data_IF_226613646784
#
_entry.id   IF_226613646784
#
_cell.length_a   1.000
_cell.length_b   1.000
_cell.length_c   1.000
_cell.angle_alpha   90.00
_cell.angle_beta   90.00
_cell.angle_gamma   90.00
#
_symmetry.space_group_name_H-M   'P 1'
#
loop_
_entity.id
_entity.type
_entity.pdbx_description
1 polymer ?
#
# COMPACT_ATOMS: atom_id res chain seq x y z
N UNK A 1 14.65 -10.92 -9.53
CA UNK A 1 13.82 -9.94 -9.56
C UNK A 1 12.66 -10.20 -10.41
N UNK A 2 12.24 -10.57 -10.91
CA UNK A 2 10.80 -10.73 -12.21
C UNK A 2 10.21 -11.84 -11.72
N UNK A 3 10.48 -13.16 -11.19
CA UNK A 3 10.18 -14.23 -10.78
C UNK A 3 9.15 -13.64 -9.59
N UNK A 4 9.73 -13.35 -8.31
CA UNK A 4 8.56 -13.00 -7.39
C UNK A 4 7.62 -11.78 -7.59
N UNK A 5 7.63 -11.02 -8.96
CA UNK A 5 6.66 -10.47 -9.04
C UNK A 5 5.54 -10.93 -9.64
N UNK A 6 5.92 -12.17 -10.81
CA UNK A 6 4.94 -13.09 -11.54
C UNK A 6 4.48 -13.98 -10.49
N UNK A 7 4.86 -14.26 -9.08
CA UNK A 7 4.25 -15.10 -8.24
C UNK A 7 3.21 -14.14 -7.27
N UNK A 8 3.74 -13.13 -7.11
CA UNK A 8 2.62 -11.65 -6.15
C UNK A 8 1.52 -11.59 -7.44
N UNK A 9 1.80 -11.58 -8.35
CA UNK A 9 0.96 -11.11 -9.69
C UNK A 9 -0.45 -12.27 -10.13
N UNK A 10 0.30 -13.93 -9.91
CA UNK A 10 -0.52 -15.05 -9.72
C UNK A 10 -1.34 -14.86 -8.49
N UNK A 11 -0.69 -14.80 -7.39
CA UNK A 11 -1.03 -14.72 -6.05
C UNK A 11 -2.49 -13.71 -5.85
N UNK A 12 -2.14 -12.37 -7.02
CA UNK A 12 -3.33 -11.88 -6.60
C UNK A 12 -4.63 -12.06 -7.66
N UNK A 13 -4.41 -12.70 -8.99
CA UNK A 13 -4.97 -13.05 -9.98
C UNK A 13 -5.89 -14.47 -9.41
N UNK A 14 -5.27 -14.88 -8.32
CA UNK A 14 -6.39 -16.13 -8.07
C UNK A 14 -6.90 -15.94 -6.67
N UNK A 15 -6.99 -15.00 -6.54
CA UNK A 15 -8.06 -14.39 -5.59
C UNK A 15 -7.32 -13.86 -4.39
N UNK A 16 -6.65 -13.73 -3.66
CA UNK A 16 -5.71 -13.19 -2.89
C UNK A 16 -5.99 -11.60 -2.55
N UNK A 17 -6.58 -11.66 -2.05
CA UNK A 17 -7.13 -10.12 -1.55
C UNK A 17 -6.34 -9.48 -0.55
N UNK A 18 -5.74 -8.16 -0.83
CA UNK A 18 -4.88 -7.44 -0.32
C UNK A 18 -5.48 -6.05 0.40
N UNK A 19 -6.29 -5.83 0.03
CA UNK A 19 -7.42 -4.84 0.08
C UNK A 19 -6.75 -4.19 1.77
N UNK A 20 -7.10 -5.30 2.50
CA UNK A 20 -7.31 -4.58 4.07
C UNK A 20 -5.85 -4.09 4.69
N UNK A 21 -4.39 -4.59 3.97
CA UNK A 21 -3.39 -4.03 3.97
C UNK A 21 -3.32 -2.58 3.60
N UNK A 22 -4.06 -1.78 2.74
CA UNK A 22 -4.11 -0.61 2.33
C UNK A 22 -5.16 0.30 3.80
N UNK A 23 -4.78 0.58 4.26
CA UNK A 23 -5.06 1.67 5.72
C UNK A 23 -5.84 3.09 5.41
N UNK A 24 -4.30 3.80 4.49
CA UNK A 24 -4.96 4.99 4.43
C UNK A 24 -4.53 5.07 2.44
N UNK A 25 -5.21 6.09 2.02
CA UNK A 25 -5.20 6.65 1.26
C UNK A 25 -5.21 8.27 0.88
N UNK A 26 -4.51 8.99 1.03
CA UNK A 26 -4.00 10.47 0.85
C UNK A 26 -3.48 11.31 -0.56
N UNK A 27 -4.11 12.55 -0.50
CA UNK A 27 -3.50 12.90 -1.79
C UNK A 27 -1.90 13.71 -1.92
N UNK A 28 -1.52 13.61 -3.18
CA UNK A 28 -0.21 13.61 -3.18
C UNK A 28 0.60 14.94 -2.27
N UNK A 29 -0.51 16.12 -2.32
CA UNK A 29 -0.10 17.33 -1.57
C UNK A 29 -0.45 17.36 -0.20
N UNK A 30 -0.70 16.13 0.35
CA UNK A 30 -0.55 16.11 1.95
C UNK A 30 0.04 15.47 2.10
N UNK A 31 1.55 15.07 1.49
CA UNK A 31 2.11 13.87 1.92
C UNK A 31 2.71 14.12 3.04
N UNK A 32 3.33 15.17 3.57
CA UNK A 32 3.84 15.58 4.83
C UNK A 32 2.98 14.92 6.12
N UNK A 33 2.05 15.05 6.03
CA UNK A 33 0.24 14.28 7.03
C UNK A 33 0.94 12.76 6.85
N UNK A 34 0.96 12.13 5.39
CA UNK A 34 0.97 10.68 5.16
C UNK A 34 2.35 10.09 5.82
N UNK A 35 3.71 11.05 5.80
CA UNK A 35 4.62 10.01 6.90
C UNK A 35 4.32 10.55 8.33
N UNK A 36 3.93 11.77 8.64
CA UNK A 36 3.18 11.63 10.19
C UNK A 36 2.39 10.45 10.81
N UNK A 37 1.85 10.00 9.94
CA UNK A 37 0.66 8.67 9.83
C UNK A 37 1.61 7.96 10.13
N UNK A 38 2.61 7.39 9.07
CA UNK A 38 3.52 6.21 9.28
C UNK A 38 4.52 6.11 10.16
N UNK A 39 5.03 7.50 11.03
CA UNK A 39 5.81 7.45 12.51
C UNK A 39 5.16 7.38 13.37
N UNK A 40 3.91 7.59 13.28
CA UNK A 40 3.04 7.45 14.44
C UNK A 40 3.00 5.97 14.37
N UNK A 41 3.53 4.71 13.43
CA UNK A 41 3.16 3.23 13.70
C UNK A 41 1.77 2.87 13.66
N UNK A 42 0.43 3.38 13.68
CA UNK A 42 -1.16 3.64 13.74
C UNK A 42 -1.18 3.48 11.72
N UNK A 43 -0.58 2.24 11.36
CA UNK A 43 -0.85 2.24 9.72
C UNK A 43 -0.28 0.92 9.29
N UNK A 44 -0.88 0.12 8.22
CA UNK A 44 -0.58 -0.72 7.53
C UNK A 44 0.22 -0.51 6.39
N UNK A 45 -0.13 0.45 5.63
CA UNK A 45 0.23 0.79 4.29
C UNK A 45 -0.82 2.35 4.45
N UNK A 46 -0.01 3.49 3.56
CA UNK A 46 -0.07 4.81 3.32
C UNK A 46 -0.04 4.61 1.28
N UNK A 47 -0.70 5.22 0.29
CA UNK A 47 -0.92 5.17 -0.93
C UNK A 47 -1.20 6.74 -1.24
N UNK A 48 -0.07 7.37 -1.74
CA UNK A 48 -0.04 8.75 -2.02
C UNK A 48 -0.82 8.86 -3.48
N UNK A 49 -2.24 9.37 -3.61
CA UNK A 49 -3.11 9.68 -4.47
C UNK A 49 -2.53 10.91 -5.53
N UNK A 50 -2.17 10.86 -6.78
CA UNK A 50 -2.06 11.68 -7.78
C UNK A 50 -3.67 12.29 -8.22
#
# INVERSE_FOLDING_TARGET
MYETWYKMTQMLRSGLDISQVLTHRIPIDQFQDAFKIMESGNCGKVVLKW
#
